data_IF_211703376869
#
_entry.id   IF_211703376869
#
_cell.length_a   1.000
_cell.length_b   1.000
_cell.length_c   1.000
_cell.angle_alpha   90.00
_cell.angle_beta   90.00
_cell.angle_gamma   90.00
#
_symmetry.space_group_name_H-M   'P 1'
#
loop_
_entity.id
_entity.type
_entity.pdbx_description
1 polymer ?
#
# COMPACT_ATOMS: atom_id res chain seq x y z
N UNK A 1 -20.21 1.06 -11.48
CA UNK A 1 -21.44 1.99 -9.77
C UNK A 1 -20.43 1.56 -8.64
N UNK A 2 -20.86 0.72 -8.22
CA UNK A 2 -20.92 0.65 -6.45
C UNK A 2 -19.30 0.84 -6.23
N UNK A 3 -18.02 -0.01 -7.09
CA UNK A 3 -16.91 0.23 -7.05
C UNK A 3 -15.89 1.57 -7.55
N UNK A 4 -16.41 2.36 -8.08
CA UNK A 4 -16.60 3.45 -9.00
C UNK A 4 -17.12 4.49 -7.67
N UNK A 5 -17.65 3.99 -7.00
CA UNK A 5 -18.70 4.86 -5.92
C UNK A 5 -17.45 5.08 -4.62
N UNK A 6 -17.49 3.69 -4.01
CA UNK A 6 -16.60 3.88 -3.08
C UNK A 6 -14.86 4.38 -3.18
N UNK A 7 -14.36 4.19 -4.43
CA UNK A 7 -13.36 4.66 -4.66
C UNK A 7 -13.46 6.08 -4.75
N UNK A 8 -14.69 6.76 -5.27
CA UNK A 8 -14.29 8.39 -5.58
C UNK A 8 -15.02 8.89 -4.27
N UNK A 9 -15.27 7.87 -3.02
CA UNK A 9 -15.78 8.51 -1.53
C UNK A 9 -14.66 8.35 -0.67
N UNK A 10 -13.31 7.42 -1.07
CA UNK A 10 -12.46 7.35 0.00
C UNK A 10 -11.30 8.79 -0.13
N UNK A 11 -11.40 9.48 -1.49
CA UNK A 11 -10.15 10.65 -1.58
C UNK A 11 -8.73 9.98 -1.56
N UNK A 12 -8.87 8.90 -2.04
CA UNK A 12 -7.53 8.38 -2.26
C UNK A 12 -6.30 9.12 -2.77
N UNK A 13 -5.33 9.32 -2.41
CA UNK A 13 -4.05 9.48 -2.93
C UNK A 13 -3.10 8.73 -4.37
N UNK A 14 -3.23 9.02 -5.47
CA UNK A 14 -2.52 8.32 -5.91
C UNK A 14 -1.16 8.04 -6.30
N UNK A 15 -0.72 6.92 -6.19
CA UNK A 15 0.98 6.90 -6.31
C UNK A 15 1.62 6.14 -7.33
N UNK A 16 0.59 6.49 -8.38
CA UNK A 16 1.23 5.19 -9.70
C UNK A 16 1.91 6.83 -10.63
N UNK A 17 1.60 7.52 -10.68
CA UNK A 17 2.85 8.54 -10.84
C UNK A 17 4.53 8.83 -10.42
N UNK A 18 4.38 8.46 -8.95
CA UNK A 18 5.28 8.14 -7.95
C UNK A 18 6.60 6.58 -8.56
N UNK A 19 5.65 6.34 -8.69
CA UNK A 19 5.99 4.36 -8.80
C UNK A 19 6.70 4.58 -10.27
N UNK A 20 6.36 5.15 -11.54
CA UNK A 20 6.68 5.33 -12.73
C UNK A 20 8.02 6.30 -13.02
N UNK A 21 7.66 7.42 -12.47
CA UNK A 21 9.24 8.12 -12.07
C UNK A 21 10.27 7.54 -11.94
N UNK A 22 10.11 6.81 -10.27
CA UNK A 22 11.17 6.01 -9.98
C UNK A 22 11.49 4.80 -10.04
N UNK A 23 10.85 3.87 -11.07
CA UNK A 23 10.91 3.31 -11.89
C UNK A 23 11.94 3.30 -13.29
N UNK A 24 11.48 4.74 -13.73
CA UNK A 24 11.85 5.12 -15.18
C UNK A 24 13.27 5.72 -14.53
N UNK A 25 13.62 6.38 -13.30
CA UNK A 25 15.23 6.90 -12.69
C UNK A 25 15.98 5.74 -12.35
N UNK A 26 15.07 4.35 -12.62
CA UNK A 26 16.32 3.51 -11.46
C UNK A 26 17.43 2.76 -12.49
N UNK A 27 18.55 2.54 -11.90
CA UNK A 27 19.65 2.67 -12.69
C UNK A 27 19.81 0.46 -12.71
N UNK A 28 19.91 0.24 -13.87
CA UNK A 28 19.59 -1.22 -14.10
C UNK A 28 20.83 -1.74 -13.46
N UNK A 29 20.85 -2.66 -12.87
CA UNK A 29 21.79 -3.06 -11.94
C UNK A 29 22.17 -2.95 -10.32
N UNK A 30 21.67 -1.30 -9.50
CA UNK A 30 21.08 -1.56 -8.46
C UNK A 30 20.06 -2.25 -7.66
N UNK A 31 20.50 -2.26 -6.79
CA UNK A 31 18.58 -2.38 -5.35
C UNK A 31 18.66 -4.50 -5.94
N UNK A 32 19.10 -4.71 -6.98
CA UNK A 32 19.48 -6.51 -6.80
C UNK A 32 19.42 -7.06 -5.85
N UNK A 33 20.87 -7.13 -5.19
CA UNK A 33 21.35 -7.71 -4.06
C UNK A 33 19.86 -7.56 -2.99
N UNK A 34 19.45 -6.49 -2.69
CA UNK A 34 18.19 -6.80 -1.99
C UNK A 34 17.30 -7.92 -1.98
N UNK A 35 16.74 -8.42 -3.17
CA UNK A 35 16.16 -9.68 -3.10
C UNK A 35 17.14 -10.76 -2.76
N UNK A 36 18.49 -10.62 -2.47
CA UNK A 36 19.51 -11.81 -1.91
C UNK A 36 19.32 -11.77 -0.18
N UNK A 37 18.95 -10.82 0.01
CA UNK A 37 18.55 -10.50 1.53
C UNK A 37 18.23 -11.80 2.34
N UNK A 38 18.56 -12.30 3.11
CA UNK A 38 17.57 -13.48 4.03
C UNK A 38 16.85 -13.21 4.73
N UNK A 39 16.78 -11.91 5.32
CA UNK A 39 15.49 -11.34 5.93
C UNK A 39 14.19 -10.92 5.14
N UNK A 40 14.55 -10.82 4.25
CA UNK A 40 13.70 -10.41 3.14
C UNK A 40 13.27 -11.66 2.36
N UNK A 41 14.11 -12.45 2.17
CA UNK A 41 13.45 -14.14 1.47
C UNK A 41 12.20 -14.54 2.70
N UNK A 42 12.91 -14.70 3.47
CA UNK A 42 12.28 -15.22 5.00
C UNK A 42 10.70 -14.25 5.15
N UNK A 43 11.05 -13.24 4.87
CA UNK A 43 9.67 -12.50 4.98
C UNK A 43 8.96 -12.42 3.39
N UNK A 44 9.28 -13.04 2.60
CA UNK A 44 8.44 -13.37 1.62
C UNK A 44 7.94 -14.84 1.39
N UNK A 45 8.36 -15.67 2.07
CA UNK A 45 8.24 -16.83 2.70
C UNK A 45 7.28 -17.64 3.30
N UNK A 46 7.69 -16.79 4.38
CA UNK A 46 6.40 -16.68 5.69
C UNK A 46 5.28 -16.91 5.26
N UNK A 47 4.26 -18.00 6.36
CA UNK A 47 2.74 -17.64 5.69
C UNK A 47 1.92 -17.11 6.47
N UNK A 48 2.26 -16.43 7.50
CA UNK A 48 1.85 -15.23 8.46
C UNK A 48 2.06 -14.22 7.97
N UNK A 49 1.54 -12.89 8.96
CA UNK A 49 1.42 -11.61 8.89
C UNK A 49 2.52 -11.22 9.57
N UNK A 50 3.89 -10.45 8.46
CA UNK A 50 4.61 -10.01 9.07
C UNK A 50 5.34 -8.68 8.97
N UNK A 51 6.30 -8.21 9.06
CA UNK A 51 7.28 -6.91 8.89
C UNK A 51 8.76 -6.85 8.78
N UNK A 52 8.57 -6.36 7.76
CA UNK A 52 10.52 -6.28 6.82
C UNK A 52 10.74 -4.71 7.29
N UNK A 53 11.34 -4.39 7.99
CA UNK A 53 12.03 -3.15 8.24
C UNK A 53 13.23 -2.80 7.39
N UNK A 54 13.34 -1.91 6.11
CA UNK A 54 14.02 -1.19 5.59
C UNK A 54 14.87 -0.19 6.09
N UNK A 55 15.78 0.11 6.89
CA UNK A 55 16.21 1.15 7.66
C UNK A 55 17.75 1.94 7.12
N UNK A 56 17.78 3.33 6.47
CA UNK A 56 19.42 3.22 5.96
C UNK A 56 19.07 5.18 5.87
N UNK A 57 20.61 5.27 6.14
CA UNK A 57 20.44 7.36 5.87
C UNK A 57 20.13 7.70 4.68
N UNK A 58 19.78 8.62 5.05
CA UNK A 58 19.39 9.63 3.48
C UNK A 58 20.04 9.99 2.69
N UNK A 59 19.62 9.57 1.15
CA UNK A 59 19.90 9.47 0.21
C UNK A 59 20.81 8.12 -0.44
N UNK A 60 20.74 6.93 0.30
CA UNK A 60 20.85 5.90 0.54
C UNK A 60 20.57 4.66 -0.50
N UNK A 61 19.14 5.39 -1.12
CA UNK A 61 18.36 4.64 -2.31
C UNK A 61 16.93 3.86 -2.02
N UNK A 62 16.78 4.11 -0.68
CA UNK A 62 15.69 2.93 0.01
C UNK A 62 14.89 3.39 -0.91
N UNK A 63 13.92 4.72 -1.48
CA UNK A 63 12.79 4.65 -2.64
C UNK A 63 13.19 4.02 -3.57
N UNK A 64 14.50 3.61 -4.08
CA UNK A 64 14.47 2.51 -5.18
C UNK A 64 14.56 1.45 -4.82
N UNK A 65 15.09 1.00 -3.53
CA UNK A 65 14.92 -0.24 -3.45
C UNK A 65 13.57 -1.43 -2.97
N UNK A 66 12.64 -0.41 -2.52
CA UNK A 66 11.22 -0.60 -2.57
C UNK A 66 10.72 -0.14 -3.75
N UNK A 67 10.89 0.54 -4.46
CA UNK A 67 10.30 0.32 -5.67
C UNK A 67 10.93 -0.88 -6.67
N UNK A 68 12.06 -0.79 -6.56
CA UNK A 68 12.79 -3.04 -6.77
C UNK A 68 12.11 -3.79 -6.28
N UNK A 69 11.42 -3.90 -4.93
CA UNK A 69 10.54 -4.83 -4.46
C UNK A 69 9.20 -4.87 -5.06
N UNK A 70 8.53 -3.46 -5.28
CA UNK A 70 7.15 -3.56 -5.97
C UNK A 70 6.92 -4.11 -7.48
N UNK A 71 8.13 -3.35 -7.65
CA UNK A 71 8.08 -4.15 -9.20
C UNK A 71 8.31 -5.90 -8.99
N UNK A 72 9.14 -6.50 -8.46
CA UNK A 72 9.44 -7.45 -8.79
C UNK A 72 7.85 -8.00 -8.21
N UNK A 73 7.29 -7.93 -6.59
CA UNK A 73 6.24 -8.10 -6.20
C UNK A 73 4.97 -8.56 -7.93
N UNK A 74 4.86 -7.27 -8.35
CA UNK A 74 3.92 -7.31 -9.23
C UNK A 74 4.26 -8.04 -10.55
N UNK A 75 5.52 -7.90 -11.17
CA UNK A 75 6.11 -9.15 -12.50
C UNK A 75 6.18 -10.95 -11.76
N UNK A 76 6.21 -10.98 -10.18
CA UNK A 76 5.33 -12.33 -9.81
C UNK A 76 4.50 -12.80 -9.41
N UNK A 77 3.30 -11.73 -9.87
CA UNK A 77 1.76 -11.94 -10.02
C UNK A 77 1.62 -11.84 -8.40
N UNK A 78 2.28 -11.43 -7.67
CA UNK A 78 1.75 -11.13 -5.96
C UNK A 78 1.09 -9.85 -5.86
N UNK A 79 -0.33 -9.91 -4.74
CA UNK A 79 -0.44 -8.97 -4.78
C UNK A 79 0.13 -7.93 -4.01
N UNK A 80 0.95 -6.61 -4.36
CA UNK A 80 1.15 -5.81 -4.12
C UNK A 80 0.27 -4.71 -3.61
N UNK A 81 0.04 -3.78 -2.83
CA UNK A 81 -0.16 -2.67 -2.30
C UNK A 81 0.64 -1.67 -2.25
N UNK A 82 0.93 -0.31 -2.14
CA UNK A 82 2.24 0.63 -1.95
C UNK A 82 2.02 2.15 -1.73
N UNK A 83 2.88 2.35 -0.78
CA UNK A 83 2.65 4.28 -0.80
C UNK A 83 3.93 4.73 -0.30
N UNK A 84 3.99 5.90 -1.27
CA UNK A 84 5.13 6.78 -0.77
C UNK A 84 5.18 7.79 -0.21
N UNK A 85 5.63 8.05 0.84
CA UNK A 85 5.59 9.36 1.72
C UNK A 85 6.44 10.64 1.30
N UNK A 86 5.96 11.95 1.02
CA UNK A 86 6.80 12.73 0.89
C UNK A 86 6.51 13.57 1.51
N UNK A 87 7.85 14.19 2.09
CA UNK A 87 7.36 15.50 3.27
C UNK A 87 6.89 17.02 2.17
N UNK A 88 6.94 17.09 1.31
CA UNK A 88 6.52 18.51 0.05
C UNK A 88 5.06 17.79 -0.43
N UNK A 89 4.68 16.76 0.03
CA UNK A 89 3.25 16.74 -0.64
C UNK A 89 2.45 16.28 0.61
N UNK A 90 1.53 17.23 1.35
CA UNK A 90 0.59 17.13 2.02
C UNK A 90 -0.13 16.01 2.23
N UNK A 91 -0.76 15.43 1.56
CA UNK A 91 -1.39 14.92 0.91
C UNK A 91 -0.81 13.26 1.61
N UNK A 92 0.35 13.14 1.30
CA UNK A 92 1.06 12.06 0.70
C UNK A 92 2.31 12.06 2.45
N UNK A 93 1.82 12.79 3.52
CA UNK A 93 2.61 12.65 5.19
C UNK A 93 1.32 12.33 6.17
N UNK A 94 0.29 11.89 5.55
CA UNK A 94 -0.82 11.77 6.44
C UNK A 94 -0.49 10.37 6.64
N UNK A 95 -1.48 9.54 7.92
CA UNK A 95 -1.47 8.80 8.19
C UNK A 95 -2.93 7.80 7.35
N UNK A 96 -4.33 9.04 7.25
CA UNK A 96 -5.23 9.00 6.72
C UNK A 96 -4.86 8.98 5.07
N UNK A 97 -4.14 9.24 4.70
CA UNK A 97 -3.72 9.17 3.41
C UNK A 97 -3.13 7.82 2.55
N UNK A 98 -2.13 7.77 4.12
CA UNK A 98 -1.68 6.21 3.62
C UNK A 98 -2.79 4.99 3.73
N UNK A 99 -3.63 5.13 4.64
CA UNK A 99 -4.97 4.02 4.69
C UNK A 99 -5.75 4.33 3.67
N UNK A 100 -6.15 5.41 3.27
CA UNK A 100 -7.31 5.61 2.10
C UNK A 100 -6.90 4.77 0.61
N UNK A 101 -5.39 5.28 0.78
CA UNK A 101 -4.88 4.70 -0.36
C UNK A 101 -4.35 3.32 -0.94
N UNK A 102 -4.18 2.92 0.56
CA UNK A 102 -3.94 1.15 0.16
C UNK A 102 -5.22 0.61 -0.11
N UNK A 103 -6.67 1.28 0.54
CA UNK A 103 -7.96 0.58 0.72
C UNK A 103 -8.03 0.86 -0.72
N UNK A 104 -8.14 1.83 -1.64
CA UNK A 104 -8.64 2.41 -2.78
C UNK A 104 -7.53 0.90 -3.83
N UNK A 105 -6.24 0.89 -3.56
CA UNK A 105 -6.02 0.02 -4.33
C UNK A 105 -6.33 -1.44 -4.25
N UNK A 106 -6.65 -1.85 -2.87
CA UNK A 106 -7.10 -3.39 -2.47
C UNK A 106 -8.49 -3.61 -3.10
N UNK A 107 -9.35 -1.86 -3.17
CA UNK A 107 -11.07 -2.09 -3.93
C UNK A 107 -10.51 -2.56 -5.43
N UNK A 108 -9.75 -1.77 -5.71
CA UNK A 108 -9.49 -1.91 -7.80
C UNK A 108 -8.84 -3.58 -7.75
N UNK A 109 -8.77 -4.41 -6.61
CA UNK A 109 -7.98 -5.66 -7.27
C UNK A 109 -9.55 -6.63 -6.79
N UNK A 110 -10.23 -6.15 -6.33
CA UNK A 110 -11.56 -7.05 -6.01
C UNK A 110 -12.18 -7.70 -7.37
N UNK A 111 -11.41 -9.10 -7.76
CA UNK A 111 -12.23 -9.27 -9.10
C UNK A 111 -14.00 -9.30 -9.25
N UNK A 112 -14.39 -10.03 -8.55
CA UNK A 112 -16.10 -10.90 -8.28
C UNK A 112 -16.70 -9.37 -7.91
N UNK A 113 -18.09 -8.90 -8.40
CA UNK A 113 -19.18 -8.12 -7.93
C UNK A 113 -19.80 -8.77 -6.63
N UNK A 114 -19.67 -10.32 -6.48
CA UNK A 114 -20.14 -10.67 -5.43
C UNK A 114 -19.58 -10.49 -4.06
N UNK A 115 -18.08 -10.90 -4.41
CA UNK A 115 -17.62 -10.95 -3.12
C UNK A 115 -17.21 -9.16 -2.90
N UNK A 116 -17.65 -8.16 -3.69
CA UNK A 116 -17.71 -6.60 -3.53
C UNK A 116 -18.85 -6.38 -2.84
N UNK A 117 -19.99 -7.28 -2.48
CA UNK A 117 -21.00 -7.03 -2.18
C UNK A 117 -21.17 -7.19 -0.69
N UNK A 118 -20.30 -8.18 -0.11
CA UNK A 118 -19.81 -8.33 1.38
C UNK A 118 -19.33 -7.45 1.59
N UNK A 119 -18.16 -7.23 1.08
CA UNK A 119 -17.11 -5.72 1.86
C UNK A 119 -17.95 -4.43 1.39
N UNK A 120 -18.49 -3.93 0.74
CA UNK A 120 -19.53 -3.21 0.46
C UNK A 120 -20.31 -2.98 1.49
N UNK A 121 -21.08 -3.91 1.86
CA UNK A 121 -22.34 -3.94 2.73
C UNK A 121 -21.51 -3.89 4.52
N UNK A 122 -20.42 -4.61 4.93
CA UNK A 122 -19.57 -4.44 6.00
C UNK A 122 -18.81 -3.16 6.23
N UNK A 123 -18.26 -2.67 4.91
CA UNK A 123 -17.80 -1.47 4.85
C UNK A 123 -18.11 -0.22 5.70
N UNK A 124 -19.48 -0.36 4.66
CA UNK A 124 -20.88 0.90 4.71
C UNK A 124 -21.30 1.33 6.19
N UNK A 125 -21.69 -0.43 6.41
CA UNK A 125 -22.03 -0.20 8.19
C UNK A 125 -20.81 0.37 9.27
N UNK A 126 -19.93 0.27 8.53
CA UNK A 126 -18.20 0.93 9.86
C UNK A 126 -18.18 2.56 9.14
N UNK A 127 -18.77 3.00 7.85
CA UNK A 127 -18.53 4.14 7.69
C UNK A 127 -19.76 5.14 7.06
N UNK A 128 -20.50 5.62 7.94
CA UNK A 128 -21.68 6.12 7.25
C UNK A 128 -20.86 7.68 6.91
N UNK A 129 -20.00 7.88 7.18
CA UNK A 129 -19.54 9.36 7.05
C UNK A 129 -18.22 9.24 6.17
N UNK A 130 -17.50 8.54 6.26
CA UNK A 130 -15.92 8.53 5.80
C UNK A 130 -15.36 7.84 5.85
N UNK A 131 -13.90 7.51 6.10
CA UNK A 131 -12.70 7.00 6.16
C UNK A 131 -12.31 8.08 6.46
N UNK A 132 -12.61 9.01 7.36
CA UNK A 132 -12.20 10.59 7.98
C UNK A 132 -11.27 11.06 8.93
N UNK A 133 -11.04 9.51 9.78
CA UNK A 133 -10.49 9.03 11.25
C UNK A 133 -10.03 7.98 11.19
N UNK A 134 -8.87 8.06 11.93
CA UNK A 134 -7.72 7.14 11.40
C UNK A 134 -8.08 5.84 11.63
N UNK A 135 -9.46 5.56 13.19
CA UNK A 135 -10.13 4.46 13.85
C UNK A 135 -10.51 3.92 12.24
N UNK A 136 -11.63 4.48 12.00
CA UNK A 136 -12.35 4.10 11.05
C UNK A 136 -11.71 3.60 9.80
N UNK A 137 -10.36 4.42 9.52
CA UNK A 137 -9.67 3.88 7.75
C UNK A 137 -8.99 2.89 8.57
N UNK A 138 -8.38 2.30 9.34
CA UNK A 138 -8.16 0.60 9.61
C UNK A 138 -8.96 -0.13 9.73
N UNK A 139 -10.03 0.42 10.67
CA UNK A 139 -11.17 -0.75 10.55
C UNK A 139 -11.74 -0.69 8.95
N UNK A 140 -11.22 -0.09 7.99
CA UNK A 140 -12.11 -0.62 6.63
C UNK A 140 -11.18 -0.85 5.91
N UNK A 141 -9.20 -0.58 6.23
CA UNK A 141 -8.58 -1.33 5.74
C UNK A 141 -8.44 -2.84 6.59
N UNK A 142 -8.85 -3.49 7.41
CA UNK A 142 -9.09 -5.11 7.82
C UNK A 142 -9.77 -5.79 7.17
N UNK A 143 -11.53 -5.11 7.36
CA UNK A 143 -12.15 -5.64 6.24
C UNK A 143 -12.08 -5.72 5.03
N UNK A 144 -11.31 -5.11 4.49
CA UNK A 144 -10.75 -5.55 2.85
C UNK A 144 -10.01 -6.49 3.03
N UNK A 145 -8.57 -6.26 3.64
CA UNK A 145 -7.47 -7.35 3.47
C UNK A 145 -8.68 -9.04 4.56
N UNK A 146 -9.36 -8.57 5.45
CA UNK A 146 -9.94 -9.79 5.80
C UNK A 146 -10.68 -10.82 4.42
N UNK A 147 -11.24 -9.93 3.56
CA UNK A 147 -12.11 -10.62 2.44
C UNK A 147 -11.50 -11.08 1.55
N UNK A 148 -10.04 -11.05 1.57
CA UNK A 148 -9.12 -11.46 0.10
C UNK A 148 -8.77 -13.01 0.47
N UNK A 149 -8.87 -13.46 -0.49
CA UNK A 149 -8.29 -14.89 0.13
C UNK A 149 -6.94 -15.31 -0.54
N UNK A 150 -6.38 -13.90 -1.26
CA UNK A 150 -5.30 -14.36 -1.52
C UNK A 150 -4.04 -13.22 -0.38
N UNK A 151 -2.86 -13.57 -0.48
CA UNK A 151 -2.17 -13.06 0.54
C UNK A 151 -1.51 -11.81 -0.16
N UNK A 152 -1.81 -10.20 0.65
CA UNK A 152 -0.96 -8.93 0.39
C UNK A 152 0.30 -8.65 0.64
N UNK A 153 0.81 -8.20 -0.29
CA UNK A 153 2.19 -7.65 0.69
C UNK A 153 1.99 -5.91 0.47
N UNK A 154 2.23 -5.25 1.58
CA UNK A 154 2.10 -3.72 1.61
C UNK A 154 3.80 -3.56 1.74
N UNK A 155 3.82 -1.94 0.90
CA UNK A 155 4.83 -1.75 0.76
C UNK A 155 4.96 -0.34 1.33
N UNK A 156 5.27 0.46 1.97
CA UNK A 156 5.42 2.12 2.33
C UNK A 156 6.87 2.67 2.57
N UNK A 157 6.67 3.40 1.44
CA UNK A 157 8.22 3.99 1.32
C UNK A 157 8.05 5.15 2.34
N UNK A 158 9.52 5.77 3.17
CA UNK A 158 9.58 7.28 3.69
C UNK A 158 8.25 7.26 4.91
N UNK A 159 8.32 6.27 5.80
CA UNK A 159 7.15 6.57 6.90
C UNK A 159 7.65 7.41 7.31
N UNK A 160 9.09 7.83 8.07
CA UNK A 160 9.68 8.65 8.84
C UNK A 160 8.95 10.00 8.12
N UNK A 161 8.41 10.32 6.82
CA UNK A 161 8.21 11.87 6.53
C UNK A 161 6.65 11.92 7.32
N UNK A 162 5.93 11.35 7.70
CA UNK A 162 4.44 11.09 8.17
C UNK A 162 4.75 12.14 9.16
N UNK A 163 3.64 13.28 9.01
CA UNK A 163 3.89 14.26 10.43
C UNK A 163 2.54 14.03 11.08
N UNK A 164 1.44 13.19 11.11
CA UNK A 164 0.60 13.32 12.13
C UNK A 164 1.10 12.83 13.59
N UNK A 165 0.90 13.60 14.33
CA UNK A 165 1.25 13.31 15.52
C UNK A 165 -0.23 12.16 16.43
N UNK A 166 -0.08 11.34 16.85
CA UNK A 166 -1.57 11.02 17.41
C UNK A 166 -1.86 11.67 19.00
#
# INVERSE_FOLDING_TARGET
>A
KQKEYLLGWLGAVDNRQDYEVYTSDHISGTSEWLLEEEDLKSWLSTDHSDVFWLAGKAGTGKTYLATHLITHLTQTQKHVVYFYCQYDDPAKRTTLGILRSLSAQLLERIPLPDDYRAVYEEYRKTSQAGLNDVETAVTGLEILLRCLPWRVHVVIDGLDEVTDRD
#
